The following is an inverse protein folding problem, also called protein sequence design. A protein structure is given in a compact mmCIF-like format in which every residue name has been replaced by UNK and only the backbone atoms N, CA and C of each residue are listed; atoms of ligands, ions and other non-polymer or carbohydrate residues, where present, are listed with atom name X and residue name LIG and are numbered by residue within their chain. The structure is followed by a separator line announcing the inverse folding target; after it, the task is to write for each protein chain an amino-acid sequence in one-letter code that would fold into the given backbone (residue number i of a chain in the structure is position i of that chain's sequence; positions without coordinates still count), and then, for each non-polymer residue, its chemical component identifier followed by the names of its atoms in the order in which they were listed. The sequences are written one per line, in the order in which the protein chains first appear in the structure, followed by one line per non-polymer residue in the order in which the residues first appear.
data_IF_255523956137
#
_entry.id   IF_255523956137
#
_cell.length_a   1.000
_cell.length_b   1.000
_cell.length_c   1.000
_cell.angle_alpha   90.00
_cell.angle_beta   90.00
_cell.angle_gamma   90.00
#
_symmetry.space_group_name_H-M   'P 1'
#
loop_
_entity.id
_entity.type
_entity.pdbx_description
1 polymer ?
#
# COMPACT_ATOMS: atom_id res chain seq x y z
N UNK A 1 -6.10 50.01 0.79
CA UNK A 1 -5.33 48.78 0.61
C UNK A 1 -5.07 47.54 1.43
N UNK A 2 -6.13 47.51 2.78
CA UNK A 2 -6.06 46.71 4.36
C UNK A 2 -6.69 45.23 3.72
N UNK A 3 -7.69 45.45 3.18
CA UNK A 3 -8.93 44.45 2.72
C UNK A 3 -8.19 43.63 1.71
N UNK A 4 -7.65 44.12 0.70
CA UNK A 4 -6.81 42.85 -0.31
C UNK A 4 -6.03 41.55 0.22
N UNK A 5 -5.16 42.75 1.37
CA UNK A 5 -3.80 41.40 1.70
C UNK A 5 -4.95 40.60 2.92
N UNK A 6 -5.69 40.75 3.54
CA UNK A 6 -6.62 39.78 4.25
C UNK A 6 -7.23 38.81 3.31
N UNK A 7 -8.04 38.32 1.77
CA UNK A 7 -8.01 38.06 0.77
C UNK A 7 -7.23 37.15 0.22
N UNK A 8 -6.08 37.63 0.60
CA UNK A 8 -4.64 36.64 -0.07
C UNK A 8 -4.18 35.75 0.96
N UNK A 9 -4.04 36.24 2.37
CA UNK A 9 -3.76 35.18 3.33
C UNK A 9 -5.18 34.39 3.61
N UNK A 10 -6.06 34.84 3.21
CA UNK A 10 -7.37 33.50 3.14
C UNK A 10 -7.23 32.35 2.25
N UNK A 11 -7.31 32.92 0.62
CA UNK A 11 -6.72 31.75 -0.06
C UNK A 11 -5.39 31.06 -0.11
N UNK A 12 -4.27 31.61 1.07
CA UNK A 12 -3.42 30.68 0.98
C UNK A 12 -3.38 29.43 2.32
N UNK A 13 -4.58 30.41 2.89
CA UNK A 13 -4.36 28.83 4.01
C UNK A 13 -5.69 28.21 3.99
N UNK A 14 -6.38 28.55 2.45
CA UNK A 14 -7.15 26.90 1.83
C UNK A 14 -6.52 26.44 0.85
N UNK A 15 -5.44 26.76 0.58
CA UNK A 15 -4.44 25.80 -0.21
C UNK A 15 -3.76 24.81 0.16
N UNK A 16 -4.05 24.81 1.61
CA UNK A 16 -2.92 23.68 2.50
C UNK A 16 -3.86 22.36 2.64
N UNK A 17 -5.06 21.93 2.02
CA UNK A 17 -5.82 20.51 1.86
C UNK A 17 -4.67 20.07 1.41
N UNK A 18 -3.90 19.50 2.75
CA UNK A 18 -2.92 18.52 2.96
C UNK A 18 -3.15 16.88 2.52
N UNK A 19 -4.12 16.78 1.34
CA UNK A 19 -4.19 15.32 0.49
C UNK A 19 -2.69 14.63 0.89
N UNK A 20 -2.13 14.12 1.58
CA UNK A 20 -1.44 12.92 1.43
C UNK A 20 -1.13 12.73 -0.10
N UNK A 21 -0.63 13.43 -1.07
CA UNK A 21 -0.74 12.35 -2.30
C UNK A 21 -0.82 11.08 -1.94
N UNK A 22 -1.66 10.82 -3.01
CA UNK A 22 -2.00 9.31 -3.20
C UNK A 22 -0.67 7.98 -4.08
N UNK A 23 -0.36 7.24 -3.61
CA UNK A 23 1.24 6.87 -4.16
C UNK A 23 0.76 5.58 -5.07
N UNK A 24 1.14 5.23 -6.19
CA UNK A 24 1.24 3.72 -6.64
C UNK A 24 2.25 2.80 -5.84
N UNK A 25 2.02 1.81 -5.98
CA UNK A 25 2.83 0.81 -5.64
C UNK A 25 2.37 -0.76 -6.37
N UNK A 26 3.79 -1.34 -6.38
CA UNK A 26 3.75 -2.48 -7.43
C UNK A 26 4.28 -3.14 -6.68
N UNK A 27 4.01 -4.83 -6.15
CA UNK A 27 4.67 -5.90 -6.22
C UNK A 27 4.30 -7.00 -6.47
N UNK A 28 5.61 -8.16 -6.22
CA UNK A 28 5.01 -9.23 -6.36
C UNK A 28 4.94 -10.55 -5.86
N UNK A 29 4.65 -11.53 -5.78
CA UNK A 29 4.89 -12.78 -5.14
C UNK A 29 4.57 -14.31 -5.74
N UNK A 30 5.42 -14.77 -5.34
CA UNK A 30 4.75 -16.20 -5.81
C UNK A 30 4.48 -17.51 -4.66
N UNK A 31 3.19 -18.02 -5.09
CA UNK A 31 2.42 -18.39 -3.98
C UNK A 31 2.35 -20.33 -4.45
N UNK A 32 2.62 -21.03 -3.63
CA UNK A 32 2.64 -22.71 -3.85
C UNK A 32 1.16 -23.26 -3.33
N UNK A 33 0.00 -23.59 -4.05
CA UNK A 33 -0.85 -23.70 -3.49
C UNK A 33 -1.25 -25.25 -2.90
N UNK A 34 -1.23 -24.98 -1.35
CA UNK A 34 -1.51 -26.20 -0.65
C UNK A 34 -2.53 -27.23 -1.01
N UNK A 35 -2.57 -28.62 -0.56
CA UNK A 35 -3.48 -29.11 -0.90
C UNK A 35 -4.50 -29.42 -0.01
N UNK A 36 -6.01 -28.58 -0.93
CA UNK A 36 -6.85 -28.53 -0.67
C UNK A 36 -7.50 -26.95 -0.32
N UNK A 37 -6.92 -26.26 -0.75
CA UNK A 37 -6.57 -24.84 -1.55
C UNK A 37 -7.51 -24.98 -2.17
N UNK A 38 -8.62 -23.68 -3.15
CA UNK A 38 -9.36 -24.16 -4.17
C UNK A 38 -8.29 -22.37 -5.25
N UNK A 39 -8.32 -22.53 -6.58
CA UNK A 39 -7.04 -22.04 -7.31
C UNK A 39 -8.03 -20.21 -6.50
N UNK A 40 -8.84 -20.21 -6.59
CA UNK A 40 -9.64 -18.49 -6.60
C UNK A 40 -8.99 -18.39 -5.51
N UNK A 41 -9.20 -19.04 -3.71
CA UNK A 41 -8.32 -18.99 -2.59
C UNK A 41 -6.86 -18.77 -3.01
N UNK A 42 -6.23 -19.44 -3.55
CA UNK A 42 -4.71 -19.43 -3.90
C UNK A 42 -4.15 -17.88 -4.37
N UNK A 43 -5.46 -17.67 -5.42
CA UNK A 43 -4.88 -16.26 -6.37
C UNK A 43 -5.24 -14.84 -5.14
N UNK A 44 -6.21 -15.21 -4.69
CA UNK A 44 -6.43 -14.19 -3.91
C UNK A 44 -5.53 -14.14 -3.02
N UNK A 45 -5.25 -14.99 -1.97
CA UNK A 45 -3.83 -15.38 -1.24
C UNK A 45 -2.88 -15.00 -1.73
N UNK A 46 -2.42 -15.16 -3.21
CA UNK A 46 -1.00 -14.28 -3.51
C UNK A 46 -1.31 -13.17 -4.21
N UNK A 47 -2.17 -12.37 -4.55
CA UNK A 47 -2.62 -11.35 -4.65
C UNK A 47 -2.53 -10.21 -3.34
N UNK A 48 -2.88 -10.57 -2.15
CA UNK A 48 -2.64 -9.84 -1.03
C UNK A 48 -1.00 -10.29 -0.50
N UNK A 49 -0.51 -11.10 -0.73
CA UNK A 49 0.98 -11.35 -0.79
C UNK A 49 1.77 -10.11 -1.63
N UNK A 50 1.17 -10.06 -2.95
CA UNK A 50 1.91 -9.13 -4.08
C UNK A 50 2.12 -7.88 -3.63
N UNK A 51 0.67 -7.58 -2.96
CA UNK A 51 0.47 -5.94 -2.47
C UNK A 51 1.27 -5.52 -1.25
N UNK A 52 1.05 -6.77 -0.32
CA UNK A 52 2.28 -6.18 1.09
C UNK A 52 3.20 -6.39 0.40
N UNK A 53 4.05 -6.72 -0.44
CA UNK A 53 5.69 -6.78 -0.64
C UNK A 53 5.26 -5.14 -1.76
N UNK A 54 5.08 -4.90 -2.33
CA UNK A 54 4.81 -3.44 -2.90
C UNK A 54 4.74 -2.29 -2.07
N UNK A 55 3.86 -2.42 -0.72
CA UNK A 55 3.94 -1.34 0.03
C UNK A 55 5.12 -1.26 1.29
N UNK A 56 5.60 -2.67 1.26
CA UNK A 56 7.02 -2.99 2.21
C UNK A 56 8.28 -2.46 1.18
N UNK A 57 8.37 -2.45 -0.24
CA UNK A 57 8.90 -1.95 -0.99
C UNK A 57 9.24 -0.29 -0.76
N UNK A 58 7.59 0.18 -0.97
CA UNK A 58 7.56 2.00 -0.88
C UNK A 58 8.02 2.37 0.48
N UNK A 59 7.59 1.43 1.63
CA UNK A 59 8.30 1.61 2.85
C UNK A 59 9.91 1.99 2.91
N UNK A 60 10.51 0.95 2.70
CA UNK A 60 11.92 1.50 2.20
C UNK A 60 12.91 2.09 1.83
N UNK A 61 12.08 1.97 0.38
CA UNK A 61 12.37 3.32 -0.25
C UNK A 61 12.17 4.64 0.51
N UNK A 62 11.01 5.13 1.37
CA UNK A 62 10.75 6.49 1.52
C UNK A 62 11.52 6.59 2.90
N UNK A 63 12.76 5.85 3.51
CA UNK A 63 13.06 5.87 4.78
C UNK A 63 12.78 6.12 5.70
N UNK A 64 11.03 5.85 5.65
CA UNK A 64 10.89 6.11 6.91
C UNK A 64 10.51 4.81 7.88
N UNK A 65 11.26 3.44 7.76
CA UNK A 65 11.24 2.78 8.48
C UNK A 65 12.68 1.88 8.15
N UNK A 66 13.26 1.63 8.95
CA UNK A 66 14.58 0.48 8.72
C UNK A 66 14.23 -1.16 8.97
N UNK A 67 15.47 -1.83 8.72
CA UNK A 67 14.67 -3.40 8.95
C UNK A 67 14.02 -4.04 9.97
N UNK A 68 14.27 -3.09 10.76
CA UNK A 68 13.97 -3.47 12.12
C UNK A 68 12.72 -3.25 12.98
N UNK A 69 12.52 -2.01 12.28
CA UNK A 69 10.71 -1.35 12.41
C UNK A 69 9.83 -1.87 11.05
N UNK A 70 10.77 -2.75 10.03
CA UNK A 70 9.77 -3.24 9.03
C UNK A 70 9.46 -4.63 9.93
N UNK A 71 9.74 -5.21 10.55
CA UNK A 71 9.99 -6.72 11.24
C UNK A 71 8.56 -6.30 12.28
N UNK A 72 8.19 -5.32 12.80
CA UNK A 72 7.80 -5.04 13.63
C UNK A 72 6.40 -4.82 13.17
N UNK A 73 6.59 -3.65 12.21
CA UNK A 73 5.04 -3.34 11.18
C UNK A 73 4.60 -4.77 10.35
N UNK A 74 5.28 -4.95 9.90
CA UNK A 74 4.74 -6.68 8.70
C UNK A 74 3.90 -7.08 8.96
N UNK A 75 3.56 -7.95 10.28
CA UNK A 75 2.26 -8.68 10.95
C UNK A 75 1.17 -7.65 10.23
N UNK A 76 1.22 -6.77 10.92
CA UNK A 76 0.22 -5.74 11.20
C UNK A 76 -0.36 -5.45 9.51
N UNK A 77 0.75 -4.79 8.67
CA UNK A 77 0.37 -4.81 7.45
C UNK A 77 -0.31 -5.75 6.47
N UNK A 78 0.24 -7.03 6.83
CA UNK A 78 0.10 -8.19 6.17
C UNK A 78 -2.40 -8.48 6.76
N UNK A 79 -2.17 -8.36 7.71
CA UNK A 79 -3.91 -8.41 8.36
C UNK A 79 -4.36 -6.90 8.05
N UNK A 80 -4.27 -6.18 6.98
CA UNK A 80 -4.33 -4.62 6.77
C UNK A 80 -4.49 -4.29 5.73
N UNK A 81 -4.06 -5.22 4.60
CA UNK A 81 -3.35 -4.79 3.34
C UNK A 81 -4.65 -4.36 2.74
N UNK A 82 -6.18 -5.04 2.63
CA UNK A 82 -7.24 -4.61 1.97
C UNK A 82 -7.63 -3.07 2.36
N UNK A 83 -7.53 -2.98 3.74
CA UNK A 83 -7.73 -1.47 4.10
C UNK A 83 -6.39 -0.37 3.70
N UNK A 84 -5.49 -0.71 3.42
CA UNK A 84 -4.42 0.11 3.03
C UNK A 84 -4.42 0.10 1.26
N UNK A 85 -4.97 -0.46 0.28
CA UNK A 85 -4.82 -0.80 -1.17
C UNK A 85 -5.88 -0.46 -1.79
N UNK A 86 -5.63 1.03 -2.65
CA UNK A 86 -7.08 0.57 -3.02
C UNK A 86 -6.90 0.31 -4.57
N UNK A 87 -8.39 0.29 -5.29
CA UNK A 87 -8.02 -0.50 -6.89
C UNK A 87 -7.08 -1.30 -7.24
N UNK A 88 -6.83 -2.82 -6.53
CA UNK A 88 -6.12 -3.70 -6.54
C UNK A 88 -6.37 -3.87 -8.26
N UNK A 89 -5.16 -3.78 -9.19
CA UNK A 89 -5.19 -4.84 -10.17
C UNK A 89 -3.66 -5.51 -10.36
N UNK A 90 -4.39 -6.79 -11.18
CA UNK A 90 -3.46 -7.67 -11.50
C UNK A 90 -2.52 -6.97 -12.55
N UNK A 91 -1.42 -6.75 -12.66
CA UNK A 91 -0.97 -6.71 -13.85
C UNK A 91 -0.52 -7.99 -14.81
N UNK A 92 -0.25 -8.90 -14.05
CA UNK A 92 0.12 -10.56 -14.97
C UNK A 92 0.35 -11.24 -13.66
N UNK A 93 -0.42 -12.47 -13.88
CA UNK A 93 -0.61 -13.72 -13.96
C UNK A 93 -0.19 -14.99 -14.55
N UNK A 94 0.75 -15.98 -13.64
CA UNK A 94 0.95 -17.05 -14.24
C UNK A 94 0.64 -17.86 -13.53
N UNK A 95 0.59 -18.93 -13.69
CA UNK A 95 -0.38 -20.54 -13.45
C UNK A 95 0.45 -21.54 -13.60
N UNK A 96 1.40 -22.47 -12.36
CA UNK A 96 2.06 -23.41 -13.48
C UNK A 96 2.38 -24.85 -12.73
N UNK A 97 1.57 -25.59 -12.84
CA UNK A 97 0.89 -26.63 -11.98
C UNK A 97 0.24 -26.30 -10.42
N UNK A 98 1.08 -26.31 -9.21
CA UNK A 98 0.73 -25.37 -8.07
C UNK A 98 1.42 -24.55 -7.79
N UNK A 99 2.01 -23.60 -8.57
CA UNK A 99 2.52 -22.39 -8.68
C UNK A 99 1.87 -21.00 -9.18
N UNK A 100 1.48 -20.00 -8.53
CA UNK A 100 0.83 -18.95 -8.62
C UNK A 100 2.12 -18.28 -8.69
N UNK A 101 2.01 -17.19 -9.71
CA UNK A 101 2.70 -16.12 -9.65
C UNK A 101 2.03 -14.85 -10.19
N UNK A 102 2.29 -13.67 -9.02
CA UNK A 102 1.23 -12.56 -9.44
C UNK A 102 2.17 -11.54 -9.39
N UNK A 103 2.17 -10.36 -10.23
CA UNK A 103 2.81 -8.84 -9.85
C UNK A 103 0.81 -8.29 -9.98
N UNK A 104 1.06 -7.46 -9.28
CA UNK A 104 -0.54 -6.72 -8.47
C UNK A 104 -0.01 -5.04 -8.55
N UNK A 105 -0.53 -4.15 -8.95
CA UNK A 105 -0.18 -2.98 -8.66
C UNK A 105 -1.77 -2.51 -7.64
N UNK A 106 -1.37 -1.44 -6.73
CA UNK A 106 -2.86 -0.64 -6.31
C UNK A 106 -2.53 0.41 -5.71
N UNK A 107 -3.18 1.84 -5.22
CA UNK A 107 -2.98 2.68 -4.67
C UNK A 107 -3.41 2.96 -3.16
N UNK A 108 -1.80 3.55 -2.80
CA UNK A 108 -2.25 3.76 -1.52
C UNK A 108 -2.46 5.14 -0.66
N UNK A 109 -2.99 5.31 0.61
CA UNK A 109 -2.72 6.77 1.12
C UNK A 109 -1.53 6.92 2.15
N UNK A 110 -0.57 7.77 2.09
CA UNK A 110 0.61 7.21 2.82
C UNK A 110 0.03 7.70 4.48
N UNK A 111 -0.70 8.52 4.13
CA UNK A 111 -1.48 8.79 5.64
C UNK A 111 -2.55 7.99 6.17
N UNK A 112 -3.04 7.45 5.64
CA UNK A 112 -4.06 6.21 5.92
C UNK A 112 -3.10 5.04 6.56
N UNK A 113 -2.24 4.83 5.71
CA UNK A 113 -1.25 4.01 5.88
C UNK A 113 -0.27 3.61 7.36
N UNK A 114 0.32 5.50 7.14
CA UNK A 114 1.02 5.37 8.67
C UNK A 114 -0.15 5.23 10.28
N UNK A 115 -1.08 5.57 9.81
CA UNK A 115 -2.21 6.03 10.61
C UNK A 115 -2.66 4.27 11.27
N UNK A 116 -2.72 3.64 10.27
CA UNK A 116 -2.69 2.09 10.06
C UNK A 116 -1.62 1.29 10.88
N UNK A 117 -0.66 1.67 10.59
CA UNK A 117 1.00 1.03 10.97
C UNK A 117 1.23 1.51 12.22
N UNK A 118 0.82 2.33 13.01
CA UNK A 118 0.97 3.36 14.34
C UNK A 118 2.06 4.55 14.53
N UNK A 119 2.02 4.73 13.23
CA UNK A 119 3.24 5.94 13.42
C UNK A 119 2.63 7.00 13.44
N UNK A 120 3.15 7.62 14.43
CA UNK A 120 3.26 8.67 15.04
C UNK A 120 3.18 9.61 14.04
N UNK A 121 2.92 10.94 13.16
CA UNK A 121 3.87 11.63 12.91
C UNK A 121 3.60 12.64 14.14
#
# INVERSE_FOLDING_TARGET
MKYLRLLTIYFLLNLISAQSPSVRIEGSHTLTQSDGMDLYQAIDQCLGKALVNGVYEYLLISNEYNEEEMNTIMPILDGAIQMCVKAPVIIKQEVNGNEIFITAEGIINPFILNQILGGNN
#
